data_IF_244499886128
#
_entry.id   IF_244499886128
#
_cell.length_a   1.000
_cell.length_b   1.000
_cell.length_c   1.000
_cell.angle_alpha   90.00
_cell.angle_beta   90.00
_cell.angle_gamma   90.00
#
_symmetry.space_group_name_H-M   'P 1'
#
loop_
_entity.id
_entity.type
_entity.pdbx_description
1 polymer ?
#
# COMPACT_ATOMS: atom_id res chain seq x y z
N UNK A 1 26.25 10.55 24.71
CA UNK A 1 24.93 10.73 23.79
C UNK A 1 24.99 9.84 22.83
N UNK A 2 26.18 9.27 22.49
CA UNK A 2 25.88 8.23 21.14
C UNK A 2 25.04 6.76 21.32
N UNK A 3 24.63 6.18 22.73
CA UNK A 3 24.19 5.41 23.19
C UNK A 3 22.63 5.59 22.98
N UNK A 4 22.05 6.66 23.24
CA UNK A 4 20.63 7.03 23.54
C UNK A 4 20.05 7.14 21.88
N UNK A 5 21.31 7.57 20.85
CA UNK A 5 20.84 7.59 19.40
C UNK A 5 20.26 6.41 19.50
N UNK A 6 21.23 5.29 19.48
CA UNK A 6 21.32 4.04 19.09
C UNK A 6 19.97 3.62 20.05
N UNK A 7 19.69 3.47 20.74
CA UNK A 7 18.30 3.26 21.68
C UNK A 7 17.18 3.52 21.04
N UNK A 8 17.05 4.80 20.83
CA UNK A 8 16.03 5.78 19.76
C UNK A 8 15.74 4.88 18.20
N UNK A 9 16.65 4.42 17.58
CA UNK A 9 16.61 4.07 16.23
C UNK A 9 16.33 2.62 16.88
N UNK A 10 16.52 1.83 17.71
CA UNK A 10 15.56 0.51 17.96
C UNK A 10 14.60 0.27 18.46
N UNK A 11 14.19 1.60 18.67
CA UNK A 11 13.27 1.82 19.79
C UNK A 11 11.91 1.81 18.61
N UNK A 12 12.37 2.79 17.90
CA UNK A 12 11.01 3.35 16.20
C UNK A 12 11.10 2.24 15.45
N UNK A 13 11.70 1.72 15.29
CA UNK A 13 11.88 0.50 14.08
C UNK A 13 10.94 -0.58 14.92
N UNK A 14 11.12 -0.90 16.34
CA UNK A 14 10.18 -2.01 16.94
C UNK A 14 9.00 -1.57 16.89
N UNK A 15 8.38 -0.05 16.97
CA UNK A 15 7.06 0.26 17.35
C UNK A 15 6.53 0.14 15.58
N UNK A 16 6.82 0.70 14.68
CA UNK A 16 5.93 -0.10 13.50
C UNK A 16 6.10 -1.26 12.77
N UNK A 17 7.26 -1.87 14.15
CA UNK A 17 6.69 -3.76 13.97
C UNK A 17 5.57 -3.59 14.42
N UNK A 18 5.43 -3.60 15.14
CA UNK A 18 4.56 -3.98 16.29
C UNK A 18 3.06 -3.30 15.68
N UNK A 19 2.94 -2.14 14.73
CA UNK A 19 2.03 -1.67 14.30
C UNK A 19 1.51 -2.17 13.05
N UNK A 20 2.36 -2.89 12.15
CA UNK A 20 1.82 -3.61 10.82
C UNK A 20 1.60 -5.30 11.23
N UNK A 21 0.47 -5.68 10.60
CA UNK A 21 0.35 -7.09 10.58
C UNK A 21 0.74 -7.39 9.41
N UNK A 22 0.80 -6.65 7.90
CA UNK A 22 1.19 -7.50 6.85
C UNK A 22 1.36 -6.69 5.78
N UNK A 23 2.20 -6.98 4.97
CA UNK A 23 2.51 -5.88 3.59
C UNK A 23 2.52 -6.82 2.24
N UNK A 24 1.08 -6.44 1.58
CA UNK A 24 1.44 -7.15 -0.01
C UNK A 24 2.18 -6.01 -0.85
N UNK A 25 3.08 -6.50 -1.57
CA UNK A 25 3.52 -5.20 -2.70
C UNK A 25 3.22 -6.73 -3.97
N UNK A 26 2.79 -5.48 -5.48
CA UNK A 26 2.37 -6.33 -6.23
C UNK A 26 3.14 -5.33 -7.27
N UNK A 27 4.05 -5.47 -8.06
CA UNK A 27 4.72 -5.02 -8.74
C UNK A 27 4.45 -5.33 -10.59
N UNK A 28 3.62 -4.70 -11.25
CA UNK A 28 3.62 -5.04 -12.52
C UNK A 28 4.87 -4.42 -13.81
N UNK A 29 5.45 -4.60 -14.58
CA UNK A 29 6.15 -3.87 -15.70
C UNK A 29 5.71 -4.94 -17.14
N UNK A 30 5.25 -3.45 -17.40
CA UNK A 30 4.29 -3.84 -18.63
C UNK A 30 5.62 -3.18 -19.60
N UNK A 31 6.20 -4.07 -20.60
CA UNK A 31 7.21 -3.39 -21.43
C UNK A 31 6.70 -3.87 -22.83
N UNK A 32 6.52 -2.47 -23.59
CA UNK A 32 5.44 -2.59 -24.97
C UNK A 32 6.33 -2.69 -26.14
N UNK A 33 6.19 -3.28 -27.08
CA UNK A 33 6.97 -3.17 -28.19
C UNK A 33 7.72 -2.11 -28.64
N UNK A 34 6.80 -0.84 -28.14
CA UNK A 34 6.93 0.55 -28.66
C UNK A 34 7.91 1.28 -27.66
N UNK A 35 8.96 1.70 -27.66
CA UNK A 35 10.04 2.17 -27.17
C UNK A 35 9.85 3.45 -25.86
N UNK A 36 8.56 3.82 -26.22
CA UNK A 36 8.39 5.07 -25.62
C UNK A 36 7.02 4.78 -24.50
N UNK A 37 6.23 3.34 -24.29
CA UNK A 37 5.51 3.15 -23.33
C UNK A 37 5.69 2.27 -22.09
N UNK A 38 6.89 1.86 -22.11
CA UNK A 38 7.76 1.03 -21.06
C UNK A 38 6.81 2.19 -19.48
N UNK A 39 5.95 1.04 -18.97
CA UNK A 39 5.53 1.95 -17.17
C UNK A 39 5.72 0.73 -16.91
N UNK A 40 6.21 1.04 -15.11
CA UNK A 40 6.44 0.57 -14.06
C UNK A 40 5.23 0.74 -12.89
N UNK A 41 4.31 -0.16 -12.62
CA UNK A 41 3.37 -0.24 -11.76
C UNK A 41 3.73 -0.85 -10.67
N UNK A 42 3.21 -0.48 -9.47
CA UNK A 42 3.68 -0.74 -7.93
C UNK A 42 2.65 -0.19 -6.81
N UNK A 43 2.01 -1.28 -6.76
CA UNK A 43 0.65 -1.47 -5.96
C UNK A 43 1.10 -1.81 -4.68
N UNK A 44 1.18 -1.28 -3.26
CA UNK A 44 1.54 -1.90 -2.20
C UNK A 44 0.10 -1.86 -0.64
N UNK A 45 0.17 -2.83 -0.56
CA UNK A 45 -0.81 -2.60 0.57
C UNK A 45 -0.26 -2.60 1.87
N UNK A 46 -0.47 -2.14 2.98
CA UNK A 46 -0.48 -2.48 4.25
C UNK A 46 -1.59 -2.21 4.94
N UNK A 47 -1.64 -3.72 6.33
CA UNK A 47 -2.41 -3.67 7.09
C UNK A 47 -2.08 -3.82 8.15
N UNK A 48 -2.61 -3.19 9.18
CA UNK A 48 -2.49 -2.49 10.57
C UNK A 48 -3.12 -3.45 11.50
N UNK A 49 -2.20 -3.61 12.69
CA UNK A 49 -3.27 -4.62 13.78
C UNK A 49 -4.35 -3.91 13.82
N UNK A 50 -4.51 -2.66 14.16
CA UNK A 50 -5.91 -2.22 14.53
C UNK A 50 -7.38 -2.13 13.10
N UNK A 51 -6.99 -3.35 12.48
CA UNK A 51 -8.01 -3.21 11.46
C UNK A 51 -7.98 -2.24 10.26
N UNK A 52 -6.93 -0.83 10.51
CA UNK A 52 -6.74 0.26 8.96
C UNK A 52 -5.80 -0.72 8.03
N UNK A 53 -5.77 0.14 7.13
CA UNK A 53 -4.64 -0.25 5.86
C UNK A 53 -4.49 0.38 5.05
N UNK A 54 -3.37 0.63 4.63
CA UNK A 54 -2.79 2.40 3.68
C UNK A 54 -2.47 1.50 2.24
N UNK A 55 -3.15 1.68 1.32
CA UNK A 55 -2.63 1.39 -0.08
C UNK A 55 -2.26 2.41 -0.96
N UNK A 56 -0.79 2.14 -1.52
CA UNK A 56 -0.16 2.63 -2.32
C UNK A 56 0.10 2.37 -4.02
N UNK A 57 -0.45 2.93 -4.45
CA UNK A 57 -0.57 2.76 -6.24
C UNK A 57 0.62 3.94 -6.57
N UNK A 58 1.65 3.53 -7.11
CA UNK A 58 2.62 4.25 -7.97
C UNK A 58 3.02 3.83 -9.25
N UNK A 59 2.67 4.59 -10.23
CA UNK A 59 2.72 4.37 -11.45
C UNK A 59 3.66 5.27 -12.15
N UNK A 60 5.00 4.77 -12.55
CA UNK A 60 5.85 5.33 -13.06
C UNK A 60 6.32 5.01 -14.98
N UNK A 61 5.79 6.03 -15.65
CA UNK A 61 5.51 6.43 -16.86
C UNK A 61 6.63 6.80 -17.50
N UNK A 62 6.99 6.99 -18.74
CA UNK A 62 8.42 7.38 -18.98
C UNK A 62 8.26 9.78 -18.63
N UNK A 63 6.70 9.67 -18.99
CA UNK A 63 6.85 11.66 -18.83
C UNK A 63 5.61 11.18 -17.65
N UNK A 64 5.12 10.63 -17.03
CA UNK A 64 4.27 10.65 -15.76
C UNK A 64 4.91 9.99 -14.54
N UNK A 65 4.26 10.85 -12.90
CA UNK A 65 4.67 9.89 -12.07
C UNK A 65 3.02 10.18 -11.56
N UNK A 66 2.32 9.23 -11.30
CA UNK A 66 1.21 9.25 -10.82
C UNK A 66 1.41 8.55 -8.99
N UNK A 67 0.95 8.96 -8.18
CA UNK A 67 0.63 8.19 -6.42
C UNK A 67 -0.32 8.69 -6.29
N UNK A 68 -1.00 7.97 -6.17
CA UNK A 68 -2.69 7.72 -5.14
C UNK A 68 -2.12 6.64 -4.03
N UNK A 69 -2.80 7.61 -2.86
CA UNK A 69 -2.86 6.87 -1.52
C UNK A 69 -3.82 6.88 -1.00
N UNK A 70 -4.47 5.51 -0.83
CA UNK A 70 -6.10 5.01 -0.45
C UNK A 70 -5.95 4.66 1.25
N UNK A 71 -6.82 4.63 1.68
CA UNK A 71 -6.83 4.44 3.56
C UNK A 71 -8.42 3.97 3.95
N UNK A 72 -8.13 3.52 4.76
CA UNK A 72 -9.56 3.21 5.18
C UNK A 72 -9.47 1.58 6.26
N UNK A 73 -10.33 0.93 6.63
CA UNK A 73 -10.25 -0.59 7.35
C UNK A 73 -10.35 -1.22 6.44
N UNK A 74 -9.69 -2.82 6.58
CA UNK A 74 -9.89 -3.99 6.48
C UNK A 74 -10.14 -4.96 7.30
N UNK A 75 -11.23 -5.85 6.56
CA UNK A 75 -11.06 -7.30 7.16
C UNK A 75 -11.05 -8.65 6.71
N UNK A 76 -11.04 -9.98 7.36
CA UNK A 76 -10.64 -11.28 6.55
C UNK A 76 -11.71 -11.81 6.56
N UNK A 77 -12.48 -12.50 5.47
CA UNK A 77 -13.95 -13.11 5.44
C UNK A 77 -13.53 -14.57 5.04
N UNK A 78 -13.44 -15.52 5.42
CA UNK A 78 -13.33 -16.71 4.68
C UNK A 78 -12.08 -16.82 4.00
N UNK A 79 -11.70 -16.13 2.90
CA UNK A 79 -10.60 -16.53 2.33
C UNK A 79 -10.21 -14.81 1.10
N UNK A 80 -10.77 -13.83 1.66
CA UNK A 80 -11.43 -12.93 1.02
C UNK A 80 -10.65 -11.67 1.74
N UNK A 81 -9.75 -10.60 1.37
CA UNK A 81 -9.64 -9.16 2.28
C UNK A 81 -10.40 -8.40 1.33
N UNK A 82 -11.07 -7.74 2.40
CA UNK A 82 -12.36 -6.62 2.07
C UNK A 82 -11.53 -5.55 2.73
N UNK A 83 -11.56 -4.56 1.80
CA UNK A 83 -10.67 -3.17 1.61
C UNK A 83 -12.44 -2.30 1.62
N UNK A 84 -12.31 -1.26 3.18
CA UNK A 84 -13.72 -0.61 3.14
C UNK A 84 -12.82 1.08 2.87
N UNK A 85 -12.95 1.32 1.79
CA UNK A 85 -12.41 2.84 2.03
C UNK A 85 -12.72 3.87 2.22
N UNK A 86 -12.48 5.19 2.98
CA UNK A 86 -12.58 5.66 3.67
C UNK A 86 -12.19 7.44 3.18
N UNK A 87 -10.66 7.08 2.45
CA UNK A 87 -10.04 8.10 2.12
C UNK A 87 -9.18 8.10 0.58
N UNK A 88 -9.30 8.81 -0.05
CA UNK A 88 -8.38 8.94 -1.15
C UNK A 88 -6.98 10.48 -1.34
N UNK A 89 -6.10 10.17 -1.10
CA UNK A 89 -4.82 11.03 -0.99
C UNK A 89 -4.57 11.41 -2.38
N UNK A 90 -4.47 11.90 -3.94
CA UNK A 90 -4.06 12.36 -4.89
C UNK A 90 -2.95 12.70 -4.56
N UNK A 91 -1.53 13.56 -5.15
CA UNK A 91 -0.36 14.03 -5.44
C UNK A 91 -0.71 15.70 -4.62
N UNK A 92 -2.26 16.32 -5.40
CA UNK A 92 -2.41 17.24 -4.83
C UNK A 92 -3.74 18.20 -4.04
N UNK A 93 -4.40 17.01 -3.75
CA UNK A 93 -5.49 17.22 -3.00
C UNK A 93 -6.17 15.76 -2.25
N UNK A 94 -7.11 15.96 -1.40
CA UNK A 94 -7.56 15.02 0.00
C UNK A 94 -8.90 15.13 -0.54
N UNK A 95 -9.48 14.14 -0.93
CA UNK A 95 -10.67 14.13 -0.73
C UNK A 95 -11.12 13.01 -0.07
N UNK A 96 -12.16 13.33 0.77
CA UNK A 96 -13.15 12.29 1.76
C UNK A 96 -14.07 12.00 1.01
N UNK A 97 -13.79 10.78 1.05
CA UNK A 97 -14.94 9.76 0.29
C UNK A 97 -15.90 9.50 1.22
N UNK A 98 -16.63 10.15 0.70
CA UNK A 98 -18.34 10.28 1.45
C UNK A 98 -19.26 9.26 1.71
N UNK A 99 -19.05 8.47 0.23
CA UNK A 99 -19.56 6.85 -0.12
C UNK A 99 -18.47 5.98 -0.03
N UNK A 100 -19.00 4.81 0.99
CA UNK A 100 -18.22 3.70 1.52
C UNK A 100 -18.21 2.84 -0.31
N UNK A 101 -17.27 3.20 -0.87
CA UNK A 101 -16.46 2.37 -1.63
C UNK A 101 -15.66 1.48 -1.28
N UNK A 102 -16.23 0.15 -1.36
CA UNK A 102 -15.45 -1.40 -0.92
C UNK A 102 -14.93 -1.94 -2.33
N UNK A 103 -13.73 -2.48 -1.93
CA UNK A 103 -12.99 -3.04 -2.85
C UNK A 103 -12.38 -4.01 -2.03
N UNK A 104 -13.23 -5.22 -2.71
CA UNK A 104 -13.42 -6.93 -2.81
C UNK A 104 -11.80 -7.16 -3.18
N UNK A 105 -10.52 -7.27 -2.70
CA UNK A 105 -9.74 -8.09 -3.61
C UNK A 105 -9.36 -9.29 -3.34
N UNK A 106 -9.54 -10.19 -3.97
CA UNK A 106 -9.44 -12.00 -4.12
C UNK A 106 -7.93 -11.88 -4.31
N UNK A 107 -7.00 -12.28 -3.04
CA UNK A 107 -5.83 -12.47 -3.15
C UNK A 107 -5.60 -13.34 -3.85
N UNK A 108 -5.55 -13.97 -5.14
CA UNK A 108 -4.80 -14.68 -6.17
C UNK A 108 -3.48 -14.72 -5.20
N UNK A 109 -2.92 -15.67 -4.67
CA UNK A 109 -1.80 -16.26 -3.55
C UNK A 109 -0.25 -15.74 -4.55
N UNK A 110 -0.45 -16.35 -5.74
CA UNK A 110 0.27 -16.14 -6.59
C UNK A 110 0.84 -14.63 -7.13
N UNK A 111 0.15 -13.24 -7.06
CA UNK A 111 0.01 -12.35 -7.17
C UNK A 111 0.58 -10.90 -6.30
N UNK A 112 0.51 -11.10 -4.87
CA UNK A 112 0.93 -10.91 -3.82
C UNK A 112 1.89 -11.40 -3.33
N UNK A 113 3.17 -10.74 -3.10
CA UNK A 113 4.27 -11.17 -2.13
C UNK A 113 3.78 -11.00 -0.63
N UNK A 114 3.88 -11.82 0.28
CA UNK A 114 3.95 -10.85 1.45
C UNK A 114 5.47 -10.69 1.81
N UNK A 115 5.52 -9.50 2.46
CA UNK A 115 7.23 -8.99 3.08
C UNK A 115 7.53 -9.13 4.03
N UNK A 116 8.23 -10.04 5.34
CA UNK A 116 8.51 -10.23 6.45
C UNK A 116 8.97 -8.89 7.36
#
# INVERSE_FOLDING_TARGET
>A
MKLLVFIFLISSNFFLSQKVESIYVLTRKNIYSNKYKNHTEKDSIILYKDKTFKRIQNYWGFDELDNKTYLGEWSFSKRLLLLKLQRKQDSLEDVVINDIQSINIKFLKRKYRKVK
#
